data_IF_202295818309
#
_entry.id   IF_202295818309
#
_cell.length_a   1.000
_cell.length_b   1.000
_cell.length_c   1.000
_cell.angle_alpha   90.00
_cell.angle_beta   90.00
_cell.angle_gamma   90.00
#
_symmetry.space_group_name_H-M   'P 1'
#
loop_
_entity.id
_entity.type
_entity.pdbx_description
1 polymer ?
#
# COMPACT_ATOMS: atom_id res chain seq x y z
N UNK A 1 -0.38 35.21 23.74
CA UNK A 1 -1.39 34.81 22.67
C UNK A 1 0.14 33.39 21.65
N UNK A 2 -0.73 32.12 21.89
CA UNK A 2 0.54 31.39 21.38
C UNK A 2 0.49 31.62 19.41
N UNK A 3 1.25 31.52 19.00
CA UNK A 3 1.76 32.27 17.86
C UNK A 3 1.06 31.71 17.31
N UNK A 4 0.38 31.52 15.87
CA UNK A 4 -0.46 30.75 14.53
C UNK A 4 0.83 30.00 14.33
N UNK A 5 1.80 30.40 14.02
CA UNK A 5 3.01 30.35 13.43
C UNK A 5 3.64 28.76 14.18
N UNK A 6 3.78 28.82 15.63
CA UNK A 6 4.28 28.02 16.64
C UNK A 6 3.47 27.03 16.36
N UNK A 7 2.09 26.77 16.11
CA UNK A 7 1.10 25.27 15.86
C UNK A 7 1.35 25.11 14.38
N UNK A 8 1.69 25.91 13.82
CA UNK A 8 1.95 25.68 12.24
C UNK A 8 2.76 24.69 12.43
N UNK A 9 4.11 25.34 12.85
CA UNK A 9 5.47 24.61 12.63
C UNK A 9 5.45 23.24 13.64
N UNK A 10 4.65 22.64 14.61
CA UNK A 10 4.55 21.76 15.29
C UNK A 10 3.76 20.93 14.65
N UNK A 11 2.43 21.69 13.68
CA UNK A 11 1.99 20.29 12.69
C UNK A 11 2.76 19.99 11.63
N UNK A 12 3.78 20.73 10.77
CA UNK A 12 4.71 20.76 9.91
C UNK A 12 5.47 19.77 9.91
N UNK A 13 6.33 19.63 11.57
CA UNK A 13 7.33 18.69 11.83
C UNK A 13 6.57 17.28 12.08
N UNK A 14 5.28 16.91 12.78
CA UNK A 14 4.94 16.40 12.97
C UNK A 14 4.25 14.72 11.68
N UNK A 15 3.95 16.38 11.01
CA UNK A 15 3.58 16.05 9.60
C UNK A 15 4.88 15.07 8.30
N UNK A 16 5.88 15.89 8.84
CA UNK A 16 7.15 14.95 8.30
C UNK A 16 7.22 14.26 8.22
N UNK A 17 7.47 13.00 9.51
CA UNK A 17 7.55 12.09 9.91
C UNK A 17 6.05 10.67 9.19
N UNK A 18 5.04 11.22 8.98
CA UNK A 18 3.95 10.46 8.95
C UNK A 18 4.12 10.51 6.92
N UNK A 19 4.41 11.62 6.25
CA UNK A 19 4.35 11.48 5.21
C UNK A 19 5.70 10.91 4.62
N UNK A 20 6.56 10.22 5.37
CA UNK A 20 7.84 9.50 5.14
C UNK A 20 7.09 8.33 5.12
N UNK A 21 6.73 8.08 6.55
CA UNK A 21 6.27 6.46 6.82
C UNK A 21 4.86 6.36 5.41
N UNK A 22 3.88 7.63 5.17
CA UNK A 22 2.92 6.92 4.10
C UNK A 22 3.64 7.11 2.41
N UNK A 23 4.62 7.41 2.42
CA UNK A 23 5.71 7.09 1.22
C UNK A 23 6.50 5.84 0.99
N UNK A 24 6.72 5.65 2.70
CA UNK A 24 7.30 4.07 2.29
C UNK A 24 6.02 3.35 2.06
N UNK A 25 5.09 3.34 3.06
CA UNK A 25 3.87 2.36 2.39
C UNK A 25 3.82 2.44 1.24
N UNK A 26 3.52 3.18 0.60
CA UNK A 26 3.34 3.32 -1.12
C UNK A 26 4.46 2.99 -1.76
N UNK A 27 5.43 3.22 -1.18
CA UNK A 27 6.57 2.85 -2.20
C UNK A 27 6.71 1.52 -2.75
N UNK A 28 7.42 1.47 -4.46
CA UNK A 28 7.32 0.06 -4.94
C UNK A 28 7.97 -0.83 -3.92
N UNK A 29 9.18 0.08 -3.26
CA UNK A 29 10.15 -1.25 -2.74
C UNK A 29 9.82 -1.93 -1.61
N UNK A 30 8.19 -1.82 -0.99
CA UNK A 30 7.79 -2.25 0.17
C UNK A 30 6.94 -3.47 -0.70
N UNK A 31 6.57 -3.36 -1.95
CA UNK A 31 5.59 -3.70 -2.52
C UNK A 31 6.59 -5.32 -3.09
N UNK A 32 7.79 -4.53 -3.89
CA UNK A 32 8.66 -5.51 -4.55
C UNK A 32 9.20 -6.54 -3.59
N UNK A 33 9.62 -5.84 -2.38
CA UNK A 33 10.12 -6.78 -0.88
C UNK A 33 9.17 -7.88 -1.04
N UNK A 34 7.84 -7.70 -0.68
CA UNK A 34 6.76 -8.52 0.06
C UNK A 34 6.48 -9.34 -1.20
N UNK A 35 6.64 -9.09 -2.64
CA UNK A 35 6.33 -9.93 -3.95
C UNK A 35 7.60 -11.05 -3.28
N UNK A 36 8.56 -10.76 -3.53
CA UNK A 36 9.43 -11.44 -3.78
C UNK A 36 9.86 -12.05 -2.34
N UNK A 37 9.67 -11.89 -1.15
CA UNK A 37 9.30 -13.18 0.15
C UNK A 37 8.34 -13.94 -0.45
N UNK A 38 7.27 -13.42 -0.48
CA UNK A 38 6.12 -14.22 -0.56
C UNK A 38 6.46 -15.19 -1.94
N UNK A 39 7.03 -14.65 -2.98
CA UNK A 39 7.30 -16.12 -4.27
C UNK A 39 8.41 -16.74 -3.69
N UNK A 40 9.46 -16.40 -2.52
CA UNK A 40 10.43 -17.42 -2.11
C UNK A 40 9.88 -18.51 -1.11
N UNK A 41 9.07 -17.75 -0.81
CA UNK A 41 8.11 -18.86 0.77
C UNK A 41 7.26 -19.95 -0.34
N UNK A 42 6.65 -19.48 -1.12
CA UNK A 42 5.33 -20.34 -1.57
C UNK A 42 6.25 -21.48 -2.54
N UNK A 43 7.49 -20.78 -3.45
CA UNK A 43 8.51 -21.57 -4.05
C UNK A 43 9.16 -22.52 -3.42
N UNK A 44 9.98 -22.57 -2.24
CA UNK A 44 10.40 -22.86 -0.82
C UNK A 44 9.03 -24.37 -0.58
N UNK A 45 8.11 -24.03 -0.16
CA UNK A 45 6.74 -24.89 0.14
C UNK A 45 6.62 -25.59 -0.63
N UNK A 46 6.21 -25.50 -2.04
CA UNK A 46 5.73 -26.31 -2.96
C UNK A 46 6.88 -27.21 -3.61
N UNK A 47 8.19 -26.81 -3.73
CA UNK A 47 9.41 -27.28 -3.53
C UNK A 47 9.38 -28.71 -2.60
N UNK A 48 9.31 -28.36 -1.43
CA UNK A 48 9.50 -29.35 -0.09
C UNK A 48 8.39 -30.54 -0.46
N UNK A 49 6.88 -29.82 -0.95
CA UNK A 49 5.89 -30.76 -1.15
C UNK A 49 6.28 -31.94 -2.59
N UNK A 50 7.15 -31.20 -2.79
CA UNK A 50 7.60 -31.82 -4.69
C UNK A 50 5.93 -32.33 -5.67
N UNK A 51 5.62 -30.82 -5.25
CA UNK A 51 4.88 -30.51 -6.74
C UNK A 51 5.26 -30.41 -8.39
N UNK A 52 5.30 -30.79 -8.95
CA UNK A 52 5.12 -30.18 -10.24
C UNK A 52 4.81 -28.51 -10.67
N UNK A 53 6.66 -27.93 -11.31
CA UNK A 53 6.59 -26.82 -11.46
C UNK A 53 6.12 -25.43 -10.42
N UNK A 54 6.92 -25.87 -9.49
CA UNK A 54 6.56 -24.97 -7.99
C UNK A 54 6.93 -23.66 -8.02
N UNK A 55 7.43 -23.11 -8.99
CA UNK A 55 8.00 -21.63 -9.23
C UNK A 55 6.89 -21.38 -10.35
N UNK A 56 6.37 -21.97 -10.79
CA UNK A 56 5.15 -21.04 -11.72
C UNK A 56 4.32 -21.27 -11.17
N UNK A 57 3.69 -22.42 -10.10
CA UNK A 57 2.82 -22.24 -9.01
C UNK A 57 2.61 -21.22 -8.07
N UNK A 58 3.83 -20.46 -7.48
CA UNK A 58 4.38 -19.52 -6.97
C UNK A 58 3.83 -18.11 -7.17
N UNK A 59 3.73 -17.94 -8.99
CA UNK A 59 3.28 -16.71 -9.80
C UNK A 59 1.74 -16.72 -9.60
N UNK A 60 1.09 -17.28 -8.91
CA UNK A 60 -0.49 -17.18 -9.12
C UNK A 60 -0.70 -16.40 -7.30
N UNK A 61 -0.14 -16.92 -6.62
CA UNK A 61 -0.06 -15.65 -5.43
C UNK A 61 1.13 -14.18 -5.53
N UNK A 62 1.80 -14.65 -5.83
CA UNK A 62 2.70 -13.03 -6.52
C UNK A 62 1.55 -11.77 -6.85
N UNK A 63 1.07 -12.72 -8.34
CA UNK A 63 0.43 -11.67 -9.35
C UNK A 63 -1.15 -11.26 -8.06
N UNK A 64 -1.55 -12.33 -7.63
CA UNK A 64 -2.72 -11.76 -7.23
C UNK A 64 -2.81 -10.90 -5.66
N UNK A 65 -1.65 -11.17 -4.66
CA UNK A 65 -1.17 -10.24 -3.92
C UNK A 65 -1.02 -8.20 -4.70
N UNK A 66 -0.41 -8.26 -5.76
CA UNK A 66 0.05 -6.86 -6.85
C UNK A 66 -0.95 -6.33 -7.17
N UNK A 67 -2.26 -7.09 -7.50
CA UNK A 67 -3.37 -6.82 -8.34
C UNK A 67 -4.31 -6.28 -6.99
N UNK A 68 -4.13 -7.14 -5.60
CA UNK A 68 -4.90 -6.41 -4.30
C UNK A 68 -4.10 -5.03 -4.28
N UNK A 69 -2.84 -5.04 -4.06
CA UNK A 69 -2.28 -3.28 -3.90
C UNK A 69 -2.84 -2.59 -4.83
N UNK A 70 -3.14 -2.52 -5.96
CA UNK A 70 -3.23 -2.00 -7.03
C UNK A 70 -4.87 -1.89 -7.02
N UNK A 71 -5.53 -2.24 -6.86
CA UNK A 71 -6.71 -2.25 -6.74
C UNK A 71 -7.52 -1.48 -6.34
N UNK A 72 -6.84 -1.26 -4.69
CA UNK A 72 -7.36 -0.54 -3.44
C UNK A 72 -7.24 1.15 -3.70
N UNK A 73 -5.96 1.40 -3.90
CA UNK A 73 -6.17 2.87 -4.61
C UNK A 73 -7.39 3.26 -5.44
N UNK A 74 -7.46 2.42 -6.66
CA UNK A 74 -8.49 2.77 -8.00
C UNK A 74 -10.21 2.52 -7.05
N UNK A 75 -10.41 2.15 -6.32
CA UNK A 75 -11.27 1.71 -5.66
C UNK A 75 -11.71 2.91 -4.53
N UNK A 76 -10.62 3.32 -3.85
CA UNK A 76 -10.62 4.33 -2.95
C UNK A 76 -11.10 5.29 -3.75
N UNK A 77 -10.42 5.88 -5.06
CA UNK A 77 -10.81 7.24 -6.01
C UNK A 77 -12.23 7.11 -6.74
N UNK A 78 -12.79 5.89 -6.61
CA UNK A 78 -14.06 5.80 -7.39
C UNK A 78 -14.92 5.87 -6.55
N UNK A 79 -14.71 5.63 -4.96
CA UNK A 79 -15.38 5.57 -3.86
C UNK A 79 -15.88 7.30 -3.32
N UNK A 80 -14.00 7.85 -3.39
CA UNK A 80 -14.37 8.98 -3.11
C UNK A 80 -14.71 10.32 -4.38
N UNK A 81 -14.62 9.95 -5.48
CA UNK A 81 -15.35 10.54 -6.82
C UNK A 81 -17.21 10.92 -6.32
N UNK A 82 -17.50 9.23 -5.62
CA UNK A 82 -18.92 9.26 -5.54
C UNK A 82 -19.47 10.00 -4.47
N UNK A 83 -18.62 10.01 -3.36
CA UNK A 83 -18.66 10.43 -2.09
C UNK A 83 -18.68 12.26 -1.84
N UNK A 84 -17.48 12.59 -2.95
CA UNK A 84 -17.32 13.99 -2.71
C UNK A 84 -18.26 14.94 -3.52
N UNK A 85 -19.32 14.56 -4.33
CA UNK A 85 -20.30 15.05 -4.27
C UNK A 85 -21.09 15.60 -2.71
N UNK A 86 -20.77 14.77 -2.18
CA UNK A 86 -21.87 14.97 -0.38
C UNK A 86 -21.25 16.00 0.40
N UNK A 87 -20.15 16.28 0.42
CA UNK A 87 -19.17 17.17 1.04
C UNK A 87 -19.61 18.80 0.36
N UNK A 88 -19.40 18.92 -0.13
CA UNK A 88 -19.25 20.19 -1.69
C UNK A 88 -20.42 21.07 -1.00
N UNK A 89 -21.85 20.35 -1.06
CA UNK A 89 -22.90 21.09 -1.29
C UNK A 89 -23.29 21.11 0.27
N UNK A 90 -22.69 21.07 1.37
CA UNK A 90 -22.63 21.34 2.92
C UNK A 90 -22.34 22.05 3.75
N UNK A 91 -21.27 23.33 3.09
CA UNK A 91 -20.78 24.38 3.31
C UNK A 91 -20.98 25.72 2.53
#
# INVERSE_FOLDING_TARGET
MENLEQKVQKIEDRNKGVEADKAWETSWTRRVLLTIFTYLAIGVYMWAINISRPWLNAVVPAVAFMLSTLTMPFFKKLWLKNKGKSVRDSI
#
